data_IF_879983545222
#
_entry.id   IF_879983545222
#
_cell.length_a   1.000
_cell.length_b   1.000
_cell.length_c   1.000
_cell.angle_alpha   90.00
_cell.angle_beta   90.00
_cell.angle_gamma   90.00
#
_symmetry.space_group_name_H-M   'P 1'
#
loop_
_entity.id
_entity.type
_entity.pdbx_description
1 polymer ?
#
# COMPACT_ATOMS: atom_id res chain seq x y z
N UNK A 1 -73.68 -8.36 -36.95
CA UNK A 1 -74.71 -9.45 -36.81
C UNK A 1 -73.58 -10.72 -35.68
N UNK A 2 -74.52 -10.47 -34.51
CA UNK A 2 -74.72 -11.99 -33.45
C UNK A 2 -73.42 -12.26 -32.67
N UNK A 3 -73.54 -11.31 -31.56
CA UNK A 3 -74.90 -11.74 -29.88
C UNK A 3 -73.92 -13.09 -29.49
N UNK A 4 -73.50 -13.11 -28.34
CA UNK A 4 -74.02 -13.41 -27.16
C UNK A 4 -72.62 -14.52 -26.45
N UNK A 5 -72.56 -14.55 -25.26
CA UNK A 5 -73.59 -14.82 -23.68
C UNK A 5 -72.36 -15.23 -22.65
N UNK A 6 -72.35 -14.17 -22.01
CA UNK A 6 -72.15 -14.60 -20.30
C UNK A 6 -72.44 -16.21 -19.58
N UNK A 7 -71.21 -16.55 -18.81
CA UNK A 7 -71.93 -16.94 -18.02
C UNK A 7 -70.73 -16.71 -16.92
N UNK A 8 -71.42 -16.73 -15.20
CA UNK A 8 -70.93 -16.61 -14.10
C UNK A 8 -70.50 -17.93 -13.43
N UNK A 9 -69.32 -17.75 -12.70
CA UNK A 9 -69.15 -18.86 -11.96
C UNK A 9 -68.79 -18.13 -10.59
N UNK A 10 -69.26 -18.23 -9.38
CA UNK A 10 -68.75 -17.61 -8.16
C UNK A 10 -69.19 -19.02 -7.47
N UNK A 11 -67.72 -19.15 -6.77
CA UNK A 11 -67.20 -19.82 -5.70
C UNK A 11 -66.14 -19.58 -4.48
N UNK A 12 -65.70 -19.41 -3.73
CA UNK A 12 -66.06 -18.60 -2.48
C UNK A 12 -64.17 -19.52 -1.86
N UNK A 13 -63.78 -18.65 -1.23
CA UNK A 13 -63.18 -18.70 -0.06
C UNK A 13 -62.15 -19.70 0.35
N UNK A 14 -60.64 -19.91 1.16
CA UNK A 14 -60.11 -20.35 1.79
C UNK A 14 -59.21 -19.19 2.13
N UNK A 15 -59.13 -18.24 3.26
CA UNK A 15 -57.73 -17.76 3.84
C UNK A 15 -56.90 -19.10 4.15
N UNK A 16 -55.47 -18.71 4.02
CA UNK A 16 -54.46 -19.63 5.14
C UNK A 16 -53.14 -18.41 5.27
N UNK A 17 -53.74 -17.48 6.16
CA UNK A 17 -52.06 -17.03 7.02
C UNK A 17 -50.95 -17.71 6.82
N UNK A 18 -49.87 -17.62 6.12
CA UNK A 18 -48.85 -18.27 6.74
C UNK A 18 -47.86 -17.02 6.34
N UNK A 19 -47.14 -16.52 8.23
CA UNK A 19 -46.37 -15.85 8.52
C UNK A 19 -44.78 -16.14 8.13
N UNK A 20 -44.67 -15.79 6.95
CA UNK A 20 -42.99 -15.70 6.09
C UNK A 20 -42.38 -14.58 6.76
N UNK A 21 -41.55 -15.08 7.80
CA UNK A 21 -40.27 -14.33 8.32
C UNK A 21 -39.43 -13.48 7.02
N UNK A 22 -39.73 -12.62 6.46
CA UNK A 22 -38.57 -11.89 5.44
C UNK A 22 -37.62 -11.57 6.04
N UNK A 23 -36.19 -12.38 5.51
CA UNK A 23 -35.15 -12.57 5.63
C UNK A 23 -34.73 -11.29 4.32
N UNK A 24 -34.06 -10.25 5.08
CA UNK A 24 -33.51 -9.71 4.00
C UNK A 24 -32.04 -9.71 4.23
N UNK A 25 -32.13 -10.43 3.10
CA UNK A 25 -30.53 -10.89 2.40
C UNK A 25 -30.01 -9.29 2.15
N UNK A 26 -29.68 -8.75 2.62
CA UNK A 26 -28.75 -7.54 2.51
C UNK A 26 -27.87 -7.52 1.48
N UNK A 27 -28.49 -7.31 0.06
CA UNK A 27 -27.90 -7.05 -0.97
C UNK A 27 -26.46 -6.31 -0.70
N UNK A 28 -25.38 -6.34 -0.51
CA UNK A 28 -24.29 -6.02 -0.29
C UNK A 28 -24.27 -5.26 -1.61
N UNK A 29 -24.38 -4.57 -2.08
CA UNK A 29 -23.48 -3.99 -3.72
C UNK A 29 -22.43 -4.28 -3.56
N UNK A 30 -21.53 -5.27 -4.13
CA UNK A 30 -20.18 -4.98 -4.69
C UNK A 30 -20.20 -4.15 -5.81
N UNK A 31 -19.73 -2.69 -4.72
CA UNK A 31 -18.93 -1.43 -5.78
C UNK A 31 -17.36 -2.30 -6.39
N UNK A 32 -18.12 -1.78 -7.66
CA UNK A 32 -17.39 -2.29 -8.63
C UNK A 32 -15.77 -1.02 -8.65
N UNK A 33 -15.26 -1.58 -8.40
CA UNK A 33 -13.54 -1.20 -9.00
C UNK A 33 -13.32 0.00 -8.36
N UNK A 34 -13.30 0.46 -7.39
CA UNK A 34 -12.26 1.98 -6.89
C UNK A 34 -10.82 0.59 -6.67
N UNK A 35 -10.01 0.36 -7.57
CA UNK A 35 -7.97 0.14 -7.36
C UNK A 35 -8.29 0.89 -6.26
N UNK A 36 -8.18 2.39 -5.63
CA UNK A 36 -7.89 2.61 -4.56
C UNK A 36 -7.56 1.79 -3.34
N UNK A 37 -6.18 1.89 -3.10
CA UNK A 37 -6.11 1.28 -1.75
C UNK A 37 -5.97 1.78 -0.60
N UNK A 38 -7.00 1.66 0.26
CA UNK A 38 -7.86 2.21 1.52
C UNK A 38 -6.78 2.63 2.82
N UNK A 39 -7.08 3.17 3.70
CA UNK A 39 -5.95 4.03 4.86
C UNK A 39 -5.59 2.47 5.73
N UNK A 40 -6.83 1.79 6.15
CA UNK A 40 -7.02 0.18 6.67
C UNK A 40 -5.81 -0.73 6.10
N UNK A 41 -5.63 -1.06 4.74
CA UNK A 41 -5.04 -1.45 4.61
C UNK A 41 -3.64 -1.44 3.89
N UNK A 42 -2.98 -0.01 4.15
CA UNK A 42 -2.13 0.42 4.21
C UNK A 42 -1.18 0.34 5.47
N UNK A 43 -2.42 0.65 6.74
CA UNK A 43 -1.93 0.33 8.25
C UNK A 43 -1.38 -0.61 8.20
N UNK A 44 -2.55 -1.91 7.76
CA UNK A 44 -2.57 -3.41 8.22
C UNK A 44 -1.16 -3.70 6.97
N UNK A 45 -0.64 -3.28 5.93
CA UNK A 45 0.53 -3.62 5.56
C UNK A 45 2.04 -3.13 5.92
N UNK A 46 1.95 -2.13 6.31
CA UNK A 46 3.12 -1.47 6.61
C UNK A 46 3.06 -1.52 8.59
N UNK A 47 2.22 -2.25 9.14
CA UNK A 47 2.23 -2.06 10.82
C UNK A 47 3.32 -3.45 10.73
N UNK A 48 4.29 -3.26 11.50
CA UNK A 48 5.24 -4.02 12.18
C UNK A 48 4.85 -5.63 12.52
N UNK A 49 4.72 -6.65 12.20
CA UNK A 49 4.54 -8.01 12.36
C UNK A 49 4.02 -8.45 13.84
N UNK A 50 3.27 -8.73 14.24
CA UNK A 50 3.25 -8.84 16.02
C UNK A 50 3.59 -10.55 15.49
N UNK A 51 4.47 -10.50 16.50
CA UNK A 51 5.11 -11.59 17.16
C UNK A 51 3.83 -12.22 18.37
N UNK A 52 3.32 -13.19 17.95
CA UNK A 52 2.08 -13.81 18.64
C UNK A 52 2.82 -14.27 19.60
N UNK A 53 2.56 -14.04 21.11
CA UNK A 53 2.89 -14.35 22.24
C UNK A 53 2.56 -15.86 21.71
N UNK A 54 3.77 -16.71 21.79
CA UNK A 54 3.78 -18.12 21.88
C UNK A 54 3.23 -18.69 23.19
N UNK A 55 2.19 -19.13 22.75
CA UNK A 55 1.10 -19.86 24.08
C UNK A 55 2.33 -21.32 23.95
N UNK A 56 2.53 -22.07 24.80
CA UNK A 56 3.20 -22.89 25.26
C UNK A 56 2.85 -24.31 24.93
N UNK A 57 3.28 -24.10 23.67
CA UNK A 57 3.48 -25.53 22.73
C UNK A 57 4.28 -25.82 21.76
N UNK A 58 4.88 -26.56 21.64
CA UNK A 58 6.37 -26.69 21.37
C UNK A 58 6.13 -27.04 19.63
N UNK A 59 6.69 -25.05 19.46
CA UNK A 59 6.86 -26.01 17.61
C UNK A 59 7.75 -25.38 17.70
N UNK A 60 9.21 -26.74 17.47
CA UNK A 60 9.84 -26.54 17.04
C UNK A 60 9.80 -26.87 15.45
N UNK A 61 9.88 -25.17 14.73
CA UNK A 61 9.96 -24.60 13.57
C UNK A 61 11.39 -23.39 13.37
N UNK A 62 11.89 -23.58 12.41
CA UNK A 62 13.44 -22.44 12.49
C UNK A 62 12.23 -21.48 13.02
N UNK A 63 12.79 -20.60 13.81
CA UNK A 63 12.47 -18.98 14.11
C UNK A 63 13.87 -18.23 13.49
N UNK A 64 13.63 -17.83 12.23
CA UNK A 64 14.53 -16.58 11.77
C UNK A 64 14.63 -15.57 12.79
N UNK A 65 15.68 -16.26 13.81
CA UNK A 65 15.96 -14.82 15.16
C UNK A 65 16.72 -14.27 14.11
N UNK A 66 16.30 -12.81 14.19
CA UNK A 66 17.25 -11.57 13.16
C UNK A 66 18.34 -11.52 13.79
N UNK A 67 19.73 -11.58 13.91
CA UNK A 67 20.60 -11.22 14.26
C UNK A 67 20.37 -9.71 14.76
N UNK A 68 21.01 -10.03 16.31
CA UNK A 68 20.75 -8.57 16.98
C UNK A 68 21.96 -7.24 16.70
N UNK A 69 22.67 -7.75 16.08
CA UNK A 69 24.02 -7.38 15.41
C UNK A 69 23.44 -6.81 14.00
N UNK A 70 22.69 -7.58 13.35
CA UNK A 70 22.36 -6.72 11.88
C UNK A 70 21.50 -5.95 12.23
N UNK A 71 20.33 -6.07 12.80
CA UNK A 71 18.95 -4.68 12.92
C UNK A 71 20.16 -4.34 13.71
N UNK A 72 20.91 -3.84 14.64
CA UNK A 72 21.78 -2.83 15.22
C UNK A 72 22.29 -2.03 14.01
N UNK A 73 23.31 -2.58 13.28
CA UNK A 73 23.88 -2.29 11.58
C UNK A 73 22.46 -1.69 11.16
N UNK A 74 21.61 -2.18 10.65
CA UNK A 74 20.20 -1.42 10.17
C UNK A 74 19.82 -0.45 10.90
N UNK A 75 19.62 -0.07 11.58
CA UNK A 75 19.18 0.86 12.14
C UNK A 75 20.13 1.69 12.22
N UNK A 76 21.32 1.81 12.82
CA UNK A 76 22.48 2.60 12.65
C UNK A 76 22.51 3.31 10.71
N UNK A 77 22.44 2.47 10.15
CA UNK A 77 22.44 2.76 8.69
C UNK A 77 21.10 3.89 8.40
N UNK A 78 19.98 3.42 8.70
CA UNK A 78 18.95 3.80 8.52
C UNK A 78 18.94 5.52 9.05
N UNK A 79 19.33 5.58 9.85
CA UNK A 79 19.87 6.94 11.17
C UNK A 79 20.91 7.54 9.84
N UNK A 80 21.83 7.20 9.59
CA UNK A 80 22.82 7.87 8.58
C UNK A 80 22.27 8.07 7.13
N UNK A 81 21.15 8.12 7.20
CA UNK A 81 20.34 8.29 5.21
C UNK A 81 18.86 9.29 5.90
N UNK A 82 18.71 9.23 6.72
CA UNK A 82 17.25 9.93 7.18
C UNK A 82 17.63 11.58 7.18
N UNK A 83 16.66 12.31 6.80
CA UNK A 83 16.95 13.95 6.15
C UNK A 83 17.48 14.32 5.03
N UNK A 84 18.58 13.12 4.49
CA UNK A 84 19.09 13.20 2.96
C UNK A 84 18.15 13.33 1.90
N UNK A 85 18.57 14.11 0.91
CA UNK A 85 18.00 14.23 -0.30
C UNK A 85 18.16 13.00 -1.06
N UNK A 86 17.06 12.42 -1.93
CA UNK A 86 17.30 11.37 -2.84
C UNK A 86 18.73 11.25 -4.12
N UNK A 87 19.06 12.40 -4.20
CA UNK A 87 19.86 12.20 -5.50
C UNK A 87 21.39 12.26 -4.36
N UNK A 88 21.27 12.25 -3.31
CA UNK A 88 22.50 12.72 -2.53
C UNK A 88 22.86 11.10 -2.02
N UNK A 89 22.04 9.85 -2.31
CA UNK A 89 22.01 8.45 -2.00
C UNK A 89 23.28 7.89 -3.01
N UNK A 90 24.41 6.86 -2.77
CA UNK A 90 24.89 6.61 -3.91
C UNK A 90 24.45 5.49 -4.71
N UNK A 91 25.28 4.62 -4.81
CA UNK A 91 24.36 3.13 -5.95
C UNK A 91 24.84 2.25 -4.55
N UNK A 92 25.56 2.44 -4.11
CA UNK A 92 26.03 1.29 -2.75
C UNK A 92 24.84 1.28 -1.69
N UNK A 93 24.61 2.68 -1.24
CA UNK A 93 23.63 3.03 -0.24
C UNK A 93 22.34 2.34 -1.11
N UNK A 94 22.00 2.98 -2.04
CA UNK A 94 20.35 2.03 -2.92
C UNK A 94 20.26 1.22 -2.68
N UNK A 95 21.17 0.29 -2.76
CA UNK A 95 21.19 -1.47 -2.90
C UNK A 95 21.26 -1.94 -2.04
N UNK A 96 21.84 -1.54 -0.75
CA UNK A 96 21.73 -1.86 0.89
C UNK A 96 20.31 -1.29 1.08
N UNK A 97 19.63 -0.07 1.15
CA UNK A 97 18.28 0.09 0.99
C UNK A 97 17.34 -0.98 0.41
N UNK A 98 18.06 -1.37 -0.85
CA UNK A 98 16.88 -2.42 -1.50
C UNK A 98 17.28 -3.98 -0.92
N UNK A 99 18.21 -3.91 -0.40
CA UNK A 99 18.43 -5.22 0.40
C UNK A 99 17.65 -5.27 2.00
N UNK A 100 17.72 -4.12 3.20
CA UNK A 100 17.02 -3.99 3.97
C UNK A 100 15.53 -4.29 4.09
N UNK A 101 15.27 -3.76 2.78
CA UNK A 101 13.31 -4.11 2.81
C UNK A 101 13.15 -5.07 2.08
N UNK A 102 13.84 -5.68 1.64
CA UNK A 102 13.17 -7.57 1.12
C UNK A 102 12.37 -8.10 2.44
N UNK A 103 12.98 -7.62 3.61
CA UNK A 103 11.96 -8.43 5.10
C UNK A 103 10.65 -7.46 5.75
N UNK A 104 10.78 -6.08 5.11
CA UNK A 104 10.69 -5.07 5.98
C UNK A 104 8.86 -5.39 5.57
N UNK A 105 7.87 -4.49 6.37
CA UNK A 105 6.53 -4.34 5.99
C UNK A 105 6.73 -3.76 5.23
N UNK A 106 5.51 -3.69 3.94
CA UNK A 106 5.71 -2.91 2.73
C UNK A 106 4.54 -2.70 1.85
N UNK A 107 4.31 -1.95 0.97
CA UNK A 107 2.78 -2.13 0.23
C UNK A 107 3.53 -1.54 -0.96
N UNK A 108 2.87 -1.52 -2.45
CA UNK A 108 2.93 -1.33 -3.95
C UNK A 108 1.96 -0.50 -3.81
N UNK A 109 1.99 1.22 -3.81
CA UNK A 109 1.06 1.83 -4.34
C UNK A 109 1.00 2.24 -6.35
N UNK A 110 0.46 2.17 -6.60
CA UNK A 110 -0.29 2.24 -8.11
C UNK A 110 0.06 3.96 -8.51
N UNK A 111 1.17 4.31 -8.30
CA UNK A 111 0.72 6.11 -8.69
C UNK A 111 1.25 6.21 -9.81
N UNK A 112 -0.14 7.10 -10.64
CA UNK A 112 0.30 7.55 -11.73
C UNK A 112 0.67 8.91 -12.08
N UNK A 113 1.71 9.38 -12.07
CA UNK A 113 1.72 10.71 -12.61
C UNK A 113 1.68 11.04 -13.81
N UNK A 114 1.60 12.82 -13.98
CA UNK A 114 1.27 13.03 -15.35
C UNK A 114 2.48 13.04 -16.30
N UNK A 115 2.46 12.59 -17.52
CA UNK A 115 3.52 12.59 -18.60
C UNK A 115 4.94 13.15 -18.59
N UNK A 116 5.68 12.59 -18.31
CA UNK A 116 7.35 13.06 -18.33
C UNK A 116 7.08 13.77 -17.02
N UNK A 117 6.07 13.75 -15.98
CA UNK A 117 6.09 14.56 -14.96
C UNK A 117 6.38 13.85 -13.17
N UNK A 118 6.57 14.37 -12.42
CA UNK A 118 6.47 13.95 -11.30
C UNK A 118 5.46 14.71 -10.02
N UNK A 119 4.59 15.42 -10.77
CA UNK A 119 3.50 15.94 -10.72
C UNK A 119 2.11 14.61 -10.58
N UNK A 120 1.72 14.35 -9.00
CA UNK A 120 0.78 13.57 -9.34
C UNK A 120 -0.34 13.83 -9.36
N UNK A 121 -0.67 12.75 -10.48
CA UNK A 121 -1.97 12.83 -11.09
C UNK A 121 -3.15 13.17 -10.36
N UNK A 122 -4.31 13.63 -10.58
CA UNK A 122 -5.66 13.56 -10.15
C UNK A 122 -6.39 12.42 -9.87
N UNK A 123 -6.45 11.36 -10.74
CA UNK A 123 -6.44 10.14 -10.16
C UNK A 123 -5.62 9.27 -9.03
N UNK A 124 -4.48 9.38 -8.87
CA UNK A 124 -3.72 8.77 -7.74
C UNK A 124 -3.89 9.39 -6.42
N UNK A 125 -4.35 11.02 -6.69
CA UNK A 125 -4.40 11.52 -5.50
C UNK A 125 -5.05 11.43 -4.07
N UNK A 126 -5.93 10.09 -4.52
CA UNK A 126 -6.87 9.64 -3.20
C UNK A 126 -6.00 8.18 -3.20
N UNK A 127 -5.04 8.15 -3.73
CA UNK A 127 -4.45 6.68 -3.25
C UNK A 127 -3.03 7.48 -2.32
N UNK A 128 -3.09 8.26 -2.63
CA UNK A 128 -1.80 9.28 -1.71
C UNK A 128 -1.95 9.99 -0.80
N UNK A 129 -3.26 10.34 -0.77
CA UNK A 129 -4.36 11.02 0.50
C UNK A 129 -4.43 9.85 1.47
N UNK A 130 -4.87 8.64 1.34
CA UNK A 130 -5.25 7.56 1.82
C UNK A 130 -3.60 6.96 2.64
N UNK A 131 -2.55 7.54 2.01
CA UNK A 131 -1.21 6.79 2.49
C UNK A 131 -0.98 8.07 3.51
N UNK A 132 -1.24 9.17 3.17
CA UNK A 132 -0.58 10.35 4.24
C UNK A 132 -1.84 9.93 5.41
N UNK A 133 -2.91 9.59 5.69
CA UNK A 133 -3.93 8.82 6.82
C UNK A 133 -3.15 8.06 7.66
N UNK A 134 -2.58 7.03 7.02
CA UNK A 134 -2.26 5.61 7.18
C UNK A 134 -1.09 6.34 7.73
N UNK A 135 -0.14 6.44 7.26
CA UNK A 135 0.91 7.16 8.04
C UNK A 135 1.10 8.02 9.30
N UNK A 136 -0.10 8.71 9.72
CA UNK A 136 -0.46 9.50 10.59
C UNK A 136 -1.40 8.74 11.54
N UNK A 137 -1.56 8.06 11.07
CA UNK A 137 -2.35 6.70 12.28
C UNK A 137 -1.19 6.11 13.56
N UNK A 138 -1.79 5.99 14.75
CA UNK A 138 -1.62 5.66 15.79
C UNK A 138 -0.15 4.94 15.93
N UNK A 139 -0.60 3.71 15.01
CA UNK A 139 0.21 2.42 14.66
C UNK A 139 1.52 2.63 14.11
N UNK A 140 1.37 4.06 13.01
CA UNK A 140 2.38 3.86 12.43
C UNK A 140 3.18 5.41 12.41
N UNK A 141 3.17 5.83 13.73
CA UNK A 141 3.32 7.31 14.20
C UNK A 141 4.55 7.22 14.60
N UNK A 142 5.42 8.21 13.64
CA UNK A 142 6.91 8.01 14.50
C UNK A 142 7.64 6.52 14.02
N UNK A 143 7.40 6.11 13.10
CA UNK A 143 8.21 5.06 12.66
C UNK A 143 8.64 5.88 11.23
N UNK A 144 10.19 5.28 11.16
CA UNK A 144 10.65 5.64 9.63
C UNK A 144 10.62 4.84 8.42
N UNK A 145 10.29 5.18 7.24
CA UNK A 145 9.65 5.12 5.85
C UNK A 145 10.96 5.27 5.15
N UNK A 146 10.77 4.13 4.08
CA UNK A 146 11.11 4.48 2.92
C UNK A 146 10.56 4.46 1.65
N UNK A 147 10.46 5.69 1.09
CA UNK A 147 9.18 5.67 -0.55
C UNK A 147 10.25 5.75 -1.28
N UNK A 148 9.87 4.49 -2.47
CA UNK A 148 10.88 3.81 -3.36
C UNK A 148 9.99 3.84 -4.71
N UNK A 149 10.47 5.16 -5.55
CA UNK A 149 9.86 4.84 -6.77
C UNK A 149 10.65 3.81 -7.86
N UNK A 150 9.51 3.55 -9.01
CA UNK A 150 9.68 2.47 -9.81
C UNK A 150 9.54 3.13 -11.21
N UNK A 151 9.69 2.80 -12.26
CA UNK A 151 9.86 3.24 -13.06
C UNK A 151 9.52 1.39 -14.45
N UNK A 152 8.69 1.50 -15.55
CA UNK A 152 8.96 0.67 -16.23
C UNK A 152 10.23 0.80 -17.05
N UNK A 153 10.29 -0.46 -18.25
CA UNK A 153 11.85 -0.45 -18.84
C UNK A 153 12.20 0.98 -19.79
N UNK A 154 10.68 1.28 -20.47
CA UNK A 154 10.81 2.32 -20.89
C UNK A 154 11.82 3.46 -20.92
N UNK A 155 12.44 3.77 -22.17
CA UNK A 155 13.56 5.11 -22.04
C UNK A 155 14.86 4.77 -21.22
N UNK A 156 15.90 5.36 -20.98
CA UNK A 156 17.13 5.15 -20.79
C UNK A 156 17.19 4.96 -18.95
N UNK A 157 18.80 4.30 -18.95
CA UNK A 157 18.43 4.22 -17.60
C UNK A 157 18.75 5.57 -16.33
N UNK A 158 19.49 6.43 -17.16
CA UNK A 158 19.47 7.31 -16.62
C UNK A 158 18.20 8.34 -16.18
N UNK A 159 17.55 8.40 -17.28
CA UNK A 159 16.38 9.03 -17.42
C UNK A 159 15.50 8.62 -16.19
N UNK A 160 15.30 7.61 -16.78
CA UNK A 160 14.12 6.31 -15.12
C UNK A 160 14.66 6.17 -13.84
N UNK A 161 16.12 6.23 -13.85
CA UNK A 161 16.97 6.79 -12.56
C UNK A 161 16.71 7.63 -12.10
N UNK A 162 16.43 9.72 -12.91
CA UNK A 162 16.19 11.23 -12.37
C UNK A 162 14.54 10.92 -11.72
N UNK A 163 13.75 10.26 -13.05
CA UNK A 163 12.50 10.06 -12.74
C UNK A 163 11.74 9.60 -11.99
N UNK A 164 11.82 8.36 -11.40
CA UNK A 164 11.74 7.69 -10.11
C UNK A 164 12.24 8.28 -8.56
N UNK A 165 13.37 9.35 -8.56
CA UNK A 165 13.72 9.94 -7.52
C UNK A 165 13.19 11.14 -7.44
N UNK A 166 12.58 12.19 -8.70
CA UNK A 166 11.90 12.86 -8.73
C UNK A 166 10.37 12.47 -8.33
N UNK A 167 9.54 11.67 -8.21
CA UNK A 167 8.57 11.15 -8.24
C UNK A 167 8.88 10.83 -6.43
N UNK A 168 9.29 10.10 -5.95
CA UNK A 168 9.60 9.72 -4.76
C UNK A 168 9.74 11.05 -4.26
N UNK A 169 10.27 11.63 -3.86
CA UNK A 169 10.41 13.39 -4.11
C UNK A 169 8.81 14.11 -3.49
N UNK A 170 8.48 13.79 -4.56
CA UNK A 170 6.93 14.75 -4.97
C UNK A 170 6.37 13.87 -4.14
N UNK A 171 6.37 12.57 -3.69
CA UNK A 171 5.19 12.19 -3.06
C UNK A 171 5.65 12.18 -0.96
N UNK A 172 7.11 12.48 -0.84
CA UNK A 172 7.26 13.04 0.20
C UNK A 172 7.01 14.26 0.77
N UNK A 173 7.27 15.73 -0.60
CA UNK A 173 6.65 16.80 -0.07
C UNK A 173 5.29 16.69 0.35
N UNK A 174 4.29 16.34 -0.66
CA UNK A 174 3.21 15.94 -0.31
C UNK A 174 2.28 15.56 0.93
N UNK A 175 3.18 14.46 1.33
CA UNK A 175 2.95 14.09 2.98
C UNK A 175 3.59 14.97 4.02
N UNK A 176 4.50 15.36 3.56
CA UNK A 176 5.08 16.75 4.40
C UNK A 176 4.07 17.73 4.53
N UNK A 177 4.03 18.30 3.83
CA UNK A 177 3.35 19.69 3.24
C UNK A 177 1.80 19.44 3.55
N UNK A 178 0.85 18.54 3.44
CA UNK A 178 -0.27 18.20 3.92
C UNK A 178 -1.00 17.51 5.29
N UNK A 179 -0.15 16.71 5.92
CA UNK A 179 -0.42 16.31 6.75
C UNK A 179 0.63 15.88 7.85
N UNK A 180 1.62 16.59 7.66
CA UNK A 180 2.43 17.45 8.48
C UNK A 180 3.72 16.17 8.93
N UNK A 181 3.84 15.42 8.61
CA UNK A 181 4.59 14.37 8.54
C UNK A 181 6.22 14.80 8.29
N UNK A 182 6.70 14.57 9.26
CA UNK A 182 8.30 14.73 9.64
C UNK A 182 9.33 14.52 8.58
N UNK A 183 10.06 15.49 7.84
CA UNK A 183 10.57 14.70 6.47
C UNK A 183 11.79 14.01 6.90
N UNK A 184 12.15 13.81 7.72
CA UNK A 184 13.21 13.03 8.18
C UNK A 184 12.74 11.57 8.75
N UNK A 185 11.65 11.65 8.88
CA UNK A 185 10.97 10.04 8.83
C UNK A 185 10.73 9.05 7.55
N UNK A 186 10.69 10.09 6.21
CA UNK A 186 10.58 10.13 5.19
C UNK A 186 12.08 9.86 4.37
N UNK A 187 12.40 8.50 4.09
CA UNK A 187 13.89 8.18 3.08
C UNK A 187 12.82 8.11 1.58
N UNK A 188 13.73 8.93 1.10
CA UNK A 188 13.38 8.57 -0.48
C UNK A 188 14.37 8.16 -1.19
N UNK A 189 14.15 6.84 -2.18
CA UNK A 189 15.57 6.39 -2.97
C UNK A 189 14.24 6.17 -4.77
N UNK A 190 14.64 6.71 -5.98
CA UNK A 190 15.29 6.28 -7.01
C UNK A 190 15.32 4.61 -7.07
N UNK A 191 15.23 3.66 -8.03
CA UNK A 191 15.41 2.70 -8.42
C UNK A 191 15.37 2.76 -10.29
N UNK A 192 14.59 3.69 -10.79
CA UNK A 192 14.24 3.63 -11.76
C UNK A 192 13.91 2.35 -12.55
N UNK A 193 14.53 1.48 -13.70
CA UNK A 193 13.88 0.56 -13.87
C UNK A 193 14.94 -0.97 -13.47
N UNK A 194 15.57 -0.42 -12.40
CA UNK A 194 16.60 -1.62 -11.90
C UNK A 194 15.68 -2.33 -11.33
N UNK A 195 14.86 -2.29 -10.67
CA UNK A 195 14.06 -3.10 -9.85
C UNK A 195 12.46 -3.39 -10.43
N UNK A 196 12.10 -3.71 -11.28
CA UNK A 196 10.92 -4.04 -11.89
C UNK A 196 10.34 -4.77 -10.87
N UNK A 197 9.02 -4.86 -11.01
CA UNK A 197 8.39 -5.72 -10.31
C UNK A 197 7.71 -6.87 -10.68
N UNK A 198 7.65 -6.75 -12.29
CA UNK A 198 7.57 -8.25 -13.33
C UNK A 198 8.69 -7.78 -14.41
N UNK A 199 10.03 -8.63 -14.66
CA UNK A 199 10.73 -8.90 -15.42
C UNK A 199 10.08 -9.50 -16.70
N UNK A 200 9.48 -10.27 -16.47
CA UNK A 200 8.57 -11.09 -17.66
C UNK A 200 8.03 -10.14 -18.52
N UNK A 201 7.21 -8.74 -18.06
CA UNK A 201 6.73 -8.14 -18.91
C UNK A 201 7.55 -6.38 -18.35
N UNK A 202 8.73 -6.04 -18.71
CA UNK A 202 9.71 -5.09 -18.24
C UNK A 202 8.39 -3.81 -18.82
N UNK A 203 7.57 -3.51 -19.64
CA UNK A 203 6.96 -2.24 -20.13
C UNK A 203 5.51 -2.36 -19.24
N UNK A 204 5.45 -3.35 -18.28
CA UNK A 204 3.44 -3.63 -17.69
C UNK A 204 3.51 -1.87 -16.69
N UNK A 205 2.36 -2.26 -16.68
CA UNK A 205 2.08 -0.84 -15.55
C UNK A 205 2.53 -0.68 -14.30
N UNK A 206 2.00 -2.44 -14.08
CA UNK A 206 2.54 -2.48 -12.71
C UNK A 206 4.00 -2.49 -12.00
N UNK A 207 5.26 -1.85 -12.97
CA UNK A 207 6.20 -2.12 -12.57
C UNK A 207 6.20 -0.26 -12.25
N UNK A 208 5.22 0.55 -12.74
CA UNK A 208 5.14 1.84 -12.73
C UNK A 208 4.33 2.22 -11.25
N UNK A 209 5.36 2.17 -10.08
CA UNK A 209 4.71 2.01 -8.74
C UNK A 209 5.64 3.27 -7.89
N UNK A 210 5.18 3.56 -6.76
CA UNK A 210 6.07 3.88 -5.56
C UNK A 210 5.38 2.93 -4.67
N UNK A 211 6.55 2.51 -4.03
CA UNK A 211 6.66 1.19 -2.67
C UNK A 211 6.58 2.33 -1.71
N UNK A 212 6.36 2.03 -0.78
CA UNK A 212 6.34 2.43 0.89
C UNK A 212 6.88 1.07 1.81
N UNK A 213 7.94 1.32 2.33
CA UNK A 213 8.42 0.21 3.29
C UNK A 213 8.25 1.00 4.69
N UNK A 214 7.97 0.27 5.94
CA UNK A 214 7.96 0.39 7.21
C UNK A 214 9.38 -0.03 7.82
N UNK A 215 10.42 1.25 7.97
CA UNK A 215 11.60 0.35 8.45
C UNK A 215 12.12 -0.14 10.37
N UNK A 216 10.76 -0.12 10.61
CA UNK A 216 10.67 0.04 11.93
C UNK A 216 11.17 -1.50 12.35
N UNK A 217 11.91 -1.83 13.06
CA UNK A 217 11.73 -3.20 13.91
C UNK A 217 11.25 -3.34 15.16
N UNK A 218 10.49 -4.24 15.36
CA UNK A 218 9.46 -4.40 16.45
C UNK A 218 9.64 -4.45 17.76
N UNK A 219 11.06 -4.35 17.78
CA UNK A 219 12.25 -4.73 18.84
C UNK A 219 12.23 -3.31 20.13
N UNK A 220 11.85 -2.45 19.20
CA UNK A 220 12.11 -1.03 20.00
C UNK A 220 10.56 -0.25 20.20
N UNK A 221 9.79 -0.71 20.16
CA UNK A 221 8.66 0.17 20.50
C UNK A 221 8.22 -0.63 22.07
N UNK A 222 9.00 -0.98 23.22
CA UNK A 222 8.74 -0.61 24.20
C UNK A 222 9.61 -0.21 25.62
N UNK A 223 8.68 0.97 25.32
CA UNK A 223 9.19 1.90 26.46
C UNK A 223 7.97 3.08 26.85
#
# INVERSE_FOLDING_TARGET
>A
MSKISATKGLTAILSIMTLGAALSVGTGAARAGDNNVTEDQIVRALAPAEKKPLTRGLSVGPQTQTDPAVTAAETKFVQTIRGRNTRSLSITEREEIATIVKDKPKIDLEINFDYNSADISAKSLPSVQALGRALTNADLKGSTFVVAGHTDAAGGEAYNQDLSERRADSIKRYLVDKYGINGSDLVTVGYGKSKLKDPSQPMAEVNRRVQVVNMENKATASK
#
